data_IF_743594363821
#
_entry.id   IF_743594363821
#
_cell.length_a   1.000
_cell.length_b   1.000
_cell.length_c   1.000
_cell.angle_alpha   90.00
_cell.angle_beta   90.00
_cell.angle_gamma   90.00
#
_symmetry.space_group_name_H-M   'P 1'
#
loop_
_entity.id
_entity.type
_entity.pdbx_description
1 polymer ?
#
# COMPACT_ATOMS: atom_id res chain seq x y z
N UNK A 1 15.16 -6.42 -7.23
CA UNK A 1 15.38 -7.59 -6.50
C UNK A 1 14.60 -7.43 -5.60
N UNK A 2 14.27 -8.61 -5.10
CA UNK A 2 12.69 -8.20 -4.13
C UNK A 2 14.14 -9.26 -2.74
N UNK A 3 13.77 -8.18 -1.57
CA UNK A 3 14.30 -8.75 -0.46
C UNK A 3 13.30 -9.91 0.28
N UNK A 4 13.73 -10.76 -0.05
CA UNK A 4 12.45 -12.20 0.50
C UNK A 4 12.75 -12.32 2.48
N UNK A 5 11.64 -11.50 2.91
CA UNK A 5 11.52 -12.18 4.25
C UNK A 5 11.48 -10.20 4.87
N UNK A 6 11.17 -9.39 3.97
CA UNK A 6 10.44 -8.34 4.17
C UNK A 6 9.22 -8.10 4.39
N UNK A 7 8.59 -7.49 5.38
CA UNK A 7 6.61 -7.89 5.28
C UNK A 7 6.37 -5.98 5.31
N UNK A 8 5.50 -6.00 4.25
CA UNK A 8 4.83 -4.02 4.05
C UNK A 8 5.11 -3.33 5.35
N UNK A 9 4.92 -4.18 6.84
CA UNK A 9 4.98 -3.01 7.66
C UNK A 9 6.43 -2.92 8.49
N UNK A 10 7.12 -3.34 7.80
CA UNK A 10 9.04 -3.53 8.44
C UNK A 10 9.41 -2.29 7.95
N UNK A 11 10.06 -1.78 9.32
CA UNK A 11 11.37 -0.50 9.00
C UNK A 11 10.43 0.59 8.32
N UNK A 12 9.37 0.91 9.20
CA UNK A 12 8.58 1.60 8.70
C UNK A 12 7.85 1.73 7.12
N UNK A 13 7.70 0.59 6.96
CA UNK A 13 7.44 0.40 5.19
C UNK A 13 8.22 0.97 3.89
N UNK A 14 9.27 0.50 4.30
CA UNK A 14 10.72 0.55 3.27
C UNK A 14 10.45 -0.48 2.27
N UNK A 15 9.47 -1.40 2.52
CA UNK A 15 9.13 -2.32 0.86
C UNK A 15 8.31 -1.39 0.03
N UNK A 16 7.11 -0.57 0.54
CA UNK A 16 6.58 0.48 -0.33
C UNK A 16 7.66 1.68 -0.87
N UNK A 17 8.22 2.09 -0.21
CA UNK A 17 9.07 3.12 -0.59
C UNK A 17 9.93 2.96 -1.77
N UNK A 18 10.65 1.97 -1.56
CA UNK A 18 11.68 1.11 -2.41
C UNK A 18 10.87 0.34 -3.75
N UNK A 19 9.54 -0.05 -3.46
CA UNK A 19 8.79 -0.77 -4.72
C UNK A 19 8.88 1.06 -5.61
N UNK A 20 7.84 1.66 -4.98
CA UNK A 20 7.65 3.04 -5.53
C UNK A 20 8.62 3.74 -6.47
N UNK A 21 9.74 3.56 -6.01
CA UNK A 21 10.96 4.23 -6.72
C UNK A 21 11.61 3.40 -7.73
N UNK A 22 11.88 1.96 -7.75
CA UNK A 22 12.26 0.96 -8.63
C UNK A 22 11.43 1.28 -9.80
N UNK A 23 9.88 1.22 -9.50
CA UNK A 23 8.90 1.64 -10.52
C UNK A 23 9.08 3.07 -11.05
N UNK A 24 9.33 3.97 -10.65
CA UNK A 24 9.48 5.56 -11.03
C UNK A 24 8.22 6.40 -10.75
N UNK A 25 7.74 5.87 -9.30
CA UNK A 25 6.49 6.22 -9.37
C UNK A 25 6.27 6.64 -7.94
N UNK A 26 5.46 7.49 -7.37
CA UNK A 26 5.67 8.52 -6.13
C UNK A 26 4.42 7.78 -5.22
N UNK A 27 5.09 7.17 -3.51
CA UNK A 27 3.88 6.87 -2.77
C UNK A 27 2.50 7.82 -2.69
N UNK A 28 2.81 9.12 -2.98
CA UNK A 28 1.56 9.87 -3.10
C UNK A 28 0.41 10.19 -4.20
N UNK A 29 1.16 9.47 -5.26
CA UNK A 29 0.59 9.16 -6.14
C UNK A 29 -0.13 7.82 -6.48
N UNK A 30 -0.16 7.05 -5.24
CA UNK A 30 -0.45 5.25 -5.24
C UNK A 30 -1.38 5.77 -4.29
N UNK A 31 -2.45 4.32 -4.60
CA UNK A 31 -3.55 3.67 -3.78
C UNK A 31 -3.18 2.81 -3.51
N UNK A 32 -3.28 1.98 -1.77
CA UNK A 32 -3.30 0.62 -1.74
C UNK A 32 -4.82 -0.04 -1.59
N UNK A 33 -5.15 -1.42 -1.74
CA UNK A 33 -6.27 -2.05 -1.40
C UNK A 33 -6.14 -3.36 -1.05
N UNK A 34 -6.00 -3.58 0.66
CA UNK A 34 -5.58 -4.41 1.90
C UNK A 34 -6.57 -4.50 2.46
N UNK A 35 -6.73 -5.35 2.88
CA UNK A 35 -7.42 -6.03 4.18
C UNK A 35 -7.23 -5.57 5.78
N UNK A 36 -5.70 -6.04 5.99
CA UNK A 36 -4.79 -5.08 7.27
C UNK A 36 -5.10 -3.48 7.29
N UNK A 37 -6.00 -3.15 9.18
CA UNK A 37 -6.15 -1.86 8.80
C UNK A 37 -4.51 -0.95 9.07
N UNK A 38 -4.14 -2.24 10.12
CA UNK A 38 -2.26 -1.73 10.25
C UNK A 38 -1.37 -0.98 9.10
N UNK A 39 -2.06 -2.10 7.82
CA UNK A 39 -1.02 -1.79 6.55
C UNK A 39 -1.59 -0.47 5.92
N UNK A 40 -2.98 -0.27 5.78
CA UNK A 40 -3.24 1.07 5.12
C UNK A 40 -3.23 2.06 5.85
N UNK A 41 -3.18 2.49 7.54
CA UNK A 41 -2.44 2.98 8.09
C UNK A 41 -1.32 3.46 8.00
N UNK A 42 -0.81 2.75 8.10
CA UNK A 42 0.94 2.64 7.16
C UNK A 42 0.85 3.52 6.14
N UNK A 43 0.17 2.78 5.14
CA UNK A 43 0.48 3.12 3.59
C UNK A 43 -0.09 4.68 3.66
N UNK A 44 -0.92 5.27 4.47
CA UNK A 44 -1.23 6.59 4.58
C UNK A 44 -0.51 7.13 5.21
N UNK A 45 -0.64 6.87 6.63
CA UNK A 45 1.09 8.02 7.42
C UNK A 45 2.12 8.39 6.44
N UNK A 46 2.90 7.56 5.24
CA UNK A 46 3.92 7.34 4.24
C UNK A 46 3.27 8.59 3.46
N UNK A 47 2.38 9.06 3.06
CA UNK A 47 1.66 9.77 2.07
C UNK A 47 0.68 9.40 0.85
N UNK A 48 0.37 7.91 0.97
CA UNK A 48 -0.02 7.41 0.16
C UNK A 48 -1.95 7.64 0.08
N UNK A 49 -2.83 6.91 -0.27
CA UNK A 49 -4.44 6.57 -0.07
C UNK A 49 -4.78 5.11 0.06
N UNK A 50 -5.52 4.77 0.54
CA UNK A 50 -5.76 3.60 0.91
C UNK A 50 -7.47 3.19 1.18
N UNK A 51 -8.13 1.92 0.43
CA UNK A 51 -9.07 1.38 0.65
C UNK A 51 -8.86 0.29 1.15
N UNK A 52 -9.36 0.05 3.12
CA UNK A 52 -9.71 -1.08 3.04
C UNK A 52 -10.42 -1.95 3.02
N UNK A 53 -10.37 -3.24 2.28
CA UNK A 53 -11.57 -4.16 1.81
C UNK A 53 -11.78 -5.21 2.36
N UNK A 54 -12.58 -5.86 2.74
CA UNK A 54 -12.98 -6.96 3.21
C UNK A 54 -13.44 -8.03 2.46
N UNK A 55 -13.90 -7.52 1.19
CA UNK A 55 -14.68 -8.55 0.31
C UNK A 55 -14.34 -8.08 -1.07
N UNK A 56 -15.20 -8.59 -2.58
CA UNK A 56 -15.24 -8.12 -3.64
C UNK A 56 -15.72 -6.84 -3.68
N UNK A 57 -17.08 -6.84 -3.23
CA UNK A 57 -17.73 -5.75 -3.66
C UNK A 57 -17.37 -4.21 -3.01
N UNK A 58 -16.55 -4.15 -1.82
CA UNK A 58 -15.49 -3.42 -1.17
C UNK A 58 -14.48 -2.85 -2.09
N UNK A 59 -13.83 -3.84 -2.76
CA UNK A 59 -12.77 -3.93 -3.89
C UNK A 59 -13.20 -3.28 -5.16
N UNK A 60 -14.18 -3.66 -5.28
CA UNK A 60 -14.65 -3.20 -6.86
C UNK A 60 -15.33 -1.75 -6.81
N UNK A 61 -15.67 -1.67 -5.37
CA UNK A 61 -16.49 -0.35 -5.12
C UNK A 61 -14.94 1.31 -5.04
N UNK A 62 -13.89 0.50 -4.52
CA UNK A 62 -12.63 1.59 -4.21
C UNK A 62 -11.59 1.58 -5.32
N UNK A 63 -12.13 0.62 -6.91
CA UNK A 63 -11.53 0.84 -7.94
C UNK A 63 -12.62 1.56 -9.25
N UNK A 64 -13.38 2.45 -8.61
CA UNK A 64 -14.29 3.02 -9.40
C UNK A 64 -14.52 4.13 -8.70
N UNK A 65 -13.41 4.50 -7.98
CA UNK A 65 -13.57 5.78 -7.22
C UNK A 65 -13.11 6.58 -7.55
#
# INVERSE_FOLDING_TARGET
MYEIGILKRDRGGKFFLTTFSNLGSSIKDSIIIDDSQSTCQLFVSLGGKSYRTRNETETLTALNS
#
